data_IF_223610062220
#
_entry.id   IF_223610062220
#
_cell.length_a   1.000
_cell.length_b   1.000
_cell.length_c   1.000
_cell.angle_alpha   90.00
_cell.angle_beta   90.00
_cell.angle_gamma   90.00
#
_symmetry.space_group_name_H-M   'P 1'
#
loop_
_entity.id
_entity.type
_entity.pdbx_description
1 polymer ?
#
# COMPACT_ATOMS: atom_id res chain seq x y z
N UNK A 1 79.23 -27.96 -19.41
CA UNK A 1 80.94 -26.72 -19.87
C UNK A 1 81.23 -27.92 -20.76
N UNK A 2 81.33 -27.22 -21.65
CA UNK A 2 82.25 -26.17 -21.93
C UNK A 2 82.75 -26.27 -23.65
N UNK A 3 82.01 -25.82 -24.79
CA UNK A 3 82.63 -25.35 -25.85
C UNK A 3 83.41 -25.72 -26.81
N UNK A 4 82.92 -26.31 -28.06
CA UNK A 4 83.61 -26.82 -29.69
C UNK A 4 83.65 -25.68 -30.40
N UNK A 5 84.54 -24.84 -30.68
CA UNK A 5 84.86 -23.91 -31.84
C UNK A 5 85.23 -24.76 -32.95
N UNK A 6 84.93 -23.30 -34.17
CA UNK A 6 85.47 -24.36 -35.20
C UNK A 6 84.63 -24.54 -36.01
N UNK A 7 84.18 -24.03 -37.46
CA UNK A 7 84.29 -23.82 -38.96
C UNK A 7 85.02 -24.50 -39.81
N UNK A 8 84.73 -25.36 -40.26
CA UNK A 8 84.84 -25.02 -41.69
C UNK A 8 84.30 -25.61 -42.65
N UNK A 9 83.77 -25.42 -43.72
CA UNK A 9 84.19 -25.26 -45.59
C UNK A 9 84.15 -26.64 -45.87
N UNK A 10 83.07 -27.53 -46.70
CA UNK A 10 82.77 -26.92 -47.82
C UNK A 10 82.01 -27.95 -48.77
N UNK A 11 80.97 -27.70 -49.86
CA UNK A 11 81.29 -26.95 -51.10
C UNK A 11 79.95 -26.87 -51.89
N UNK A 12 79.85 -25.83 -52.18
CA UNK A 12 78.75 -25.70 -53.60
C UNK A 12 79.35 -25.25 -54.36
N UNK A 13 79.04 -25.96 -55.28
CA UNK A 13 79.96 -26.54 -56.79
C UNK A 13 79.77 -25.08 -57.94
N UNK A 14 80.45 -24.18 -58.00
CA UNK A 14 80.15 -23.06 -58.51
C UNK A 14 80.74 -23.26 -60.19
N UNK A 15 80.07 -23.64 -60.87
CA UNK A 15 79.92 -23.51 -62.42
C UNK A 15 80.77 -22.10 -62.88
N UNK A 16 82.17 -22.45 -63.50
CA UNK A 16 82.48 -20.72 -64.14
C UNK A 16 82.04 -21.13 -65.23
N UNK A 17 81.24 -20.45 -65.22
CA UNK A 17 80.95 -19.82 -67.04
C UNK A 17 81.92 -18.63 -67.33
N UNK A 18 83.33 -19.33 -68.56
CA UNK A 18 83.44 -18.39 -69.28
C UNK A 18 83.81 -16.98 -69.30
N UNK A 19 84.68 -16.20 -68.64
CA UNK A 19 85.19 -14.76 -69.06
C UNK A 19 85.96 -14.16 -69.98
N UNK A 20 85.20 -13.68 -71.38
CA UNK A 20 85.43 -12.84 -71.99
C UNK A 20 86.56 -11.72 -71.26
N UNK A 21 87.45 -11.45 -72.11
CA UNK A 21 88.74 -10.02 -71.24
C UNK A 21 87.75 -8.55 -71.75
N UNK A 22 88.12 -8.20 -71.18
CA UNK A 22 87.93 -6.47 -71.07
C UNK A 22 86.80 -5.92 -70.77
N UNK A 23 86.43 -5.75 -69.84
CA UNK A 23 85.08 -4.56 -69.57
C UNK A 23 85.06 -4.46 -68.15
N UNK A 24 84.70 -3.41 -67.33
CA UNK A 24 84.23 -3.29 -66.29
C UNK A 24 82.96 -4.28 -65.83
N UNK A 25 82.86 -5.10 -65.15
CA UNK A 25 81.49 -5.84 -64.03
C UNK A 25 80.35 -4.47 -63.83
N UNK A 26 79.35 -4.91 -64.73
CA UNK A 26 78.14 -3.69 -64.64
C UNK A 26 77.21 -4.86 -63.25
N UNK A 27 77.26 -4.21 -62.57
CA UNK A 27 76.08 -4.62 -61.70
C UNK A 27 74.74 -4.39 -62.39
N UNK A 28 73.79 -4.38 -62.97
CA UNK A 28 72.60 -4.56 -62.95
C UNK A 28 71.62 -4.89 -61.93
N UNK A 29 71.15 -3.57 -61.27
CA UNK A 29 70.18 -3.99 -60.49
C UNK A 29 69.04 -3.61 -61.19
N UNK A 30 68.65 -3.76 -62.20
CA UNK A 30 67.16 -3.99 -62.86
C UNK A 30 65.88 -4.51 -62.10
N UNK A 31 65.89 -3.69 -61.40
CA UNK A 31 64.05 -3.57 -61.11
C UNK A 31 63.50 -2.57 -60.84
N UNK A 32 62.55 -1.61 -61.83
CA UNK A 32 61.86 -0.62 -61.42
C UNK A 32 61.34 -1.01 -60.20
N UNK A 33 61.25 -0.40 -59.46
CA UNK A 33 59.58 -0.43 -58.58
C UNK A 33 58.32 0.10 -59.42
N UNK A 34 58.23 -0.98 -59.35
CA UNK A 34 56.50 -0.80 -59.60
C UNK A 34 55.73 0.06 -59.25
N UNK A 35 56.26 1.32 -59.15
CA UNK A 35 54.98 2.85 -59.23
C UNK A 35 53.88 2.40 -59.14
N UNK A 36 53.38 1.93 -60.33
CA UNK A 36 51.87 1.62 -60.78
C UNK A 36 50.92 0.72 -59.51
N UNK A 37 52.35 -0.58 -58.95
CA UNK A 37 51.73 -1.58 -58.67
C UNK A 37 51.10 -0.75 -56.73
N UNK A 38 52.46 0.23 -56.21
CA UNK A 38 52.71 0.43 -54.98
C UNK A 38 51.33 1.55 -54.98
N UNK A 39 50.77 2.36 -55.57
CA UNK A 39 50.18 3.34 -55.95
C UNK A 39 48.36 2.55 -55.98
N UNK A 40 48.28 1.65 -56.52
CA UNK A 40 46.96 0.81 -56.85
C UNK A 40 47.36 -0.10 -55.35
N UNK A 41 48.20 -0.33 -54.49
CA UNK A 41 48.13 -1.10 -52.80
C UNK A 41 47.52 0.24 -52.23
N UNK A 42 48.73 1.22 -52.30
CA UNK A 42 48.04 2.23 -51.41
C UNK A 42 46.49 2.74 -51.57
N UNK A 43 45.94 2.95 -52.73
CA UNK A 43 44.77 3.17 -53.09
C UNK A 43 43.97 2.32 -52.32
N UNK A 44 43.95 0.75 -52.51
CA UNK A 44 43.04 0.12 -52.38
C UNK A 44 42.96 0.00 -50.75
N UNK A 45 44.01 0.07 -50.04
CA UNK A 45 44.35 0.38 -48.59
C UNK A 45 43.71 1.45 -47.84
N UNK A 46 43.63 2.27 -48.27
CA UNK A 46 43.22 3.66 -48.05
C UNK A 46 41.53 3.78 -48.16
N UNK A 47 41.15 2.99 -49.84
CA UNK A 47 39.45 2.83 -49.28
C UNK A 47 39.01 1.65 -48.71
N UNK A 48 40.14 0.68 -48.41
CA UNK A 48 39.35 -0.26 -47.32
C UNK A 48 39.35 0.17 -45.82
N UNK A 49 40.48 1.40 -45.65
CA UNK A 49 40.26 2.06 -44.30
C UNK A 49 38.61 2.81 -44.37
N UNK A 50 38.79 3.74 -45.18
CA UNK A 50 37.55 4.60 -45.31
C UNK A 50 36.17 3.83 -45.21
N UNK A 51 35.81 2.66 -45.59
CA UNK A 51 34.96 1.70 -46.20
C UNK A 51 34.69 0.80 -44.81
N UNK A 52 35.93 0.67 -44.11
CA UNK A 52 35.84 -0.35 -42.47
C UNK A 52 35.28 1.36 -41.80
N UNK A 53 36.23 2.20 -41.54
CA UNK A 53 35.74 3.24 -40.58
C UNK A 53 33.97 3.60 -41.11
N UNK A 54 33.10 3.79 -42.11
CA UNK A 54 32.04 4.07 -42.19
C UNK A 54 31.04 3.37 -41.19
N UNK A 55 31.34 1.57 -42.14
CA UNK A 55 30.77 0.83 -41.38
C UNK A 55 30.84 0.57 -39.90
N UNK A 56 32.47 0.94 -39.09
CA UNK A 56 32.06 0.97 -37.60
C UNK A 56 31.51 1.82 -36.90
N UNK A 57 31.91 3.41 -37.68
CA UNK A 57 31.25 4.56 -37.01
C UNK A 57 29.57 4.23 -36.90
N UNK A 58 28.40 3.62 -38.37
CA UNK A 58 27.16 3.41 -38.90
C UNK A 58 26.58 2.46 -37.65
N UNK A 59 27.57 1.33 -37.68
CA UNK A 59 27.17 0.04 -36.60
C UNK A 59 27.22 0.50 -35.00
N UNK A 60 27.83 1.21 -34.67
CA UNK A 60 28.25 2.13 -33.27
C UNK A 60 26.96 3.05 -32.91
N UNK A 61 26.65 3.94 -34.10
CA UNK A 61 25.66 4.91 -33.63
C UNK A 61 24.44 4.46 -33.67
N UNK A 62 24.16 2.43 -34.45
CA UNK A 62 22.74 2.56 -34.41
C UNK A 62 22.41 1.69 -33.09
N UNK A 63 23.46 1.17 -33.11
CA UNK A 63 23.81 0.19 -31.56
C UNK A 63 23.81 1.23 -30.79
N UNK A 64 24.04 2.20 -30.49
CA UNK A 64 23.82 3.55 -29.13
C UNK A 64 22.56 3.85 -29.03
N UNK A 65 22.26 3.97 -30.52
CA UNK A 65 20.73 4.59 -30.67
C UNK A 65 19.95 3.72 -30.27
N UNK A 66 19.96 2.55 -30.34
CA UNK A 66 19.40 0.81 -29.80
C UNK A 66 19.28 1.21 -28.30
N UNK A 67 20.52 0.81 -28.08
CA UNK A 67 20.63 0.50 -26.25
C UNK A 67 19.89 1.59 -25.42
N UNK A 68 20.19 3.02 -25.75
CA UNK A 68 19.76 4.03 -25.25
C UNK A 68 17.67 4.19 -25.64
N UNK A 69 17.65 3.19 -26.48
CA UNK A 69 15.90 3.56 -26.57
C UNK A 69 15.54 2.41 -25.77
N UNK A 70 16.30 0.89 -25.82
CA UNK A 70 16.21 -0.03 -24.72
C UNK A 70 16.04 0.14 -23.22
N UNK A 71 16.89 0.97 -23.11
CA UNK A 71 17.23 1.63 -21.62
C UNK A 71 16.36 2.40 -21.13
N UNK A 72 15.88 3.67 -21.71
CA UNK A 72 15.36 4.48 -21.65
C UNK A 72 13.44 3.63 -21.23
N UNK A 73 12.91 2.33 -22.24
CA UNK A 73 11.71 1.63 -22.36
C UNK A 73 12.47 0.99 -21.07
N UNK A 74 13.22 0.16 -20.69
CA UNK A 74 13.43 -0.99 -19.62
C UNK A 74 13.18 0.23 -18.21
N UNK A 75 14.09 1.00 -18.32
CA UNK A 75 13.64 2.73 -16.87
C UNK A 75 12.11 2.81 -16.55
N UNK A 76 11.36 3.25 -17.79
CA UNK A 76 10.54 3.56 -17.67
C UNK A 76 9.06 2.81 -17.28
N UNK A 77 9.56 1.08 -17.53
CA UNK A 77 8.66 0.20 -17.25
C UNK A 77 8.62 -0.17 -16.00
N UNK A 78 10.51 0.03 -15.17
CA UNK A 78 10.54 0.08 -13.84
C UNK A 78 9.84 1.13 -13.52
N UNK A 79 10.20 2.19 -13.60
CA UNK A 79 9.53 3.26 -12.79
C UNK A 79 7.71 3.35 -12.73
N UNK A 80 7.11 2.99 -13.81
CA UNK A 80 6.19 2.48 -13.64
C UNK A 80 5.38 1.09 -13.09
N UNK A 81 6.72 0.04 -12.61
CA UNK A 81 6.34 -0.61 -12.09
C UNK A 81 6.09 -0.72 -10.44
N UNK A 82 7.24 0.69 -10.03
CA UNK A 82 7.39 0.91 -8.78
C UNK A 82 6.45 1.71 -8.14
N UNK A 83 5.88 2.72 -9.25
CA UNK A 83 5.10 3.27 -8.74
C UNK A 83 3.79 2.36 -8.37
N UNK A 84 3.27 1.78 -9.48
CA UNK A 84 2.23 1.01 -9.24
C UNK A 84 2.68 0.17 -7.44
N UNK A 85 3.84 -0.59 -7.46
CA UNK A 85 3.47 -1.10 -5.85
C UNK A 85 3.20 -0.08 -4.79
N UNK A 86 4.21 1.47 -5.10
CA UNK A 86 3.87 2.00 -3.94
C UNK A 86 2.67 2.29 -3.88
N UNK A 87 1.88 2.34 -5.20
CA UNK A 87 0.38 3.09 -5.05
C UNK A 87 -0.19 1.85 -4.39
N UNK A 88 0.05 0.43 -4.71
CA UNK A 88 -0.95 -0.61 -3.87
C UNK A 88 -0.29 -0.77 -2.10
N UNK A 89 0.90 -0.54 -2.09
CA UNK A 89 1.41 -0.78 -0.64
C UNK A 89 0.59 0.60 -0.27
N UNK A 90 0.40 1.86 -0.60
CA UNK A 90 -0.43 3.32 0.38
C UNK A 90 -1.44 2.84 0.18
N UNK A 91 -2.76 2.21 -0.56
CA UNK A 91 -3.67 1.47 -0.72
C UNK A 91 -4.15 0.59 0.44
N UNK A 92 -3.72 -0.48 0.11
CA UNK A 92 -3.20 -1.48 1.34
C UNK A 92 -3.09 -0.87 2.58
N UNK A 93 -1.93 0.02 2.55
CA UNK A 93 -1.82 0.52 4.53
C UNK A 93 -3.03 1.26 4.75
N UNK A 94 -3.84 2.41 3.90
CA UNK A 94 -4.96 3.15 4.01
C UNK A 94 -5.75 2.52 4.46
N UNK A 95 -6.28 1.46 3.59
CA UNK A 95 -7.36 -0.10 4.06
C UNK A 95 -7.17 -0.51 5.69
N UNK A 96 -5.79 -0.89 5.65
CA UNK A 96 -6.10 -1.63 7.19
C UNK A 96 -6.33 -0.86 8.32
N UNK A 97 -5.52 0.96 7.97
CA UNK A 97 -5.59 1.65 9.08
C UNK A 97 -7.36 1.94 8.92
N UNK A 98 -8.03 1.90 7.97
CA UNK A 98 -9.53 1.96 7.98
C UNK A 98 -10.18 0.72 8.62
N UNK A 99 -9.82 -0.12 8.08
CA UNK A 99 -10.77 -1.56 8.72
C UNK A 99 -10.26 -1.40 10.81
N UNK A 100 -8.97 -0.85 11.07
CA UNK A 100 -8.55 -1.31 12.52
C UNK A 100 -9.48 0.52 13.24
N UNK A 101 -9.91 1.48 12.19
CA UNK A 101 -10.75 2.33 12.80
C UNK A 101 -11.73 1.83 13.09
N UNK A 102 -12.54 1.32 11.86
CA UNK A 102 -14.24 0.78 12.14
C UNK A 102 -13.73 -0.37 13.22
N UNK A 103 -13.06 -0.99 13.45
CA UNK A 103 -12.55 -2.41 14.29
C UNK A 103 -13.47 -1.75 16.04
N UNK A 104 -11.83 -0.49 15.66
CA UNK A 104 -12.32 0.14 17.38
C UNK A 104 -13.84 0.87 17.61
N UNK A 105 -14.04 1.49 16.46
CA UNK A 105 -15.21 2.65 17.07
C UNK A 105 -16.62 1.45 17.19
N UNK A 106 -16.76 0.88 16.45
CA UNK A 106 -17.78 -0.72 16.97
C UNK A 106 -17.42 -0.65 18.05
N UNK A 107 -16.44 -1.58 18.51
CA UNK A 107 -15.90 -2.33 19.83
C UNK A 107 -16.17 -0.98 20.59
N UNK A 108 -15.80 -0.12 20.72
CA UNK A 108 -16.43 1.26 22.07
C UNK A 108 -17.66 1.48 21.87
N UNK A 109 -18.46 1.24 20.58
CA UNK A 109 -19.84 1.54 21.06
C UNK A 109 -20.42 0.20 21.64
N UNK A 110 -19.98 -0.64 20.98
CA UNK A 110 -20.88 -2.35 21.73
C UNK A 110 -20.87 -1.82 22.85
N UNK A 111 -19.68 -1.75 23.47
CA UNK A 111 -19.03 -1.95 25.26
C UNK A 111 -20.08 -0.86 25.54
N UNK A 112 -19.68 0.55 25.13
CA UNK A 112 -20.89 1.65 25.53
C UNK A 112 -22.38 0.88 26.13
N UNK A 113 -22.61 0.41 24.89
CA UNK A 113 -24.36 0.21 24.82
C UNK A 113 -24.41 -1.16 25.59
N UNK A 114 -24.05 -1.62 25.45
CA UNK A 114 -24.20 -3.02 26.56
C UNK A 114 -24.21 -2.77 27.45
N UNK A 115 -23.80 -1.88 28.30
CA UNK A 115 -23.75 -1.06 29.83
C UNK A 115 -24.93 -0.81 29.99
N UNK A 116 -25.39 -0.07 28.69
CA UNK A 116 -26.48 1.60 28.82
C UNK A 116 -27.63 1.24 29.50
N UNK A 117 -28.40 -0.06 29.85
CA UNK A 117 -29.64 -0.68 30.28
C UNK A 117 -28.95 -0.37 31.97
N UNK A 118 -27.76 -1.15 32.42
CA UNK A 118 -27.69 -0.89 33.71
C UNK A 118 -27.31 0.45 34.61
N UNK A 119 -26.74 1.53 33.34
CA UNK A 119 -26.84 2.73 33.70
C UNK A 119 -27.63 3.20 33.76
N UNK A 120 -28.70 3.60 32.61
CA UNK A 120 -30.36 3.99 32.86
C UNK A 120 -30.91 3.24 33.82
N UNK A 121 -30.90 2.55 34.28
CA UNK A 121 -31.26 1.88 35.87
C UNK A 121 -30.88 2.56 37.39
N UNK A 122 -29.72 2.39 37.12
CA UNK A 122 -29.09 3.48 38.65
C UNK A 122 -29.24 5.02 38.48
N UNK A 123 -29.69 5.35 37.29
CA UNK A 123 -29.83 6.90 37.08
C UNK A 123 -31.79 6.76 37.23
N UNK A 124 -32.52 6.15 37.08
CA UNK A 124 -33.72 5.99 37.89
C UNK A 124 -34.12 5.68 39.02
N UNK A 125 -33.41 4.74 39.20
CA UNK A 125 -33.20 4.44 40.74
C UNK A 125 -32.92 5.23 41.63
N UNK A 126 -31.67 5.99 41.36
CA UNK A 126 -31.20 7.05 42.49
C UNK A 126 -32.34 8.40 42.12
N UNK A 127 -33.05 8.21 41.29
CA UNK A 127 -34.08 9.59 41.09
C UNK A 127 -35.42 9.22 41.96
N UNK A 128 -35.24 8.03 42.59
CA UNK A 128 -36.79 7.45 43.53
C UNK A 128 -36.23 7.72 44.57
N UNK A 129 -35.01 6.69 45.13
CA UNK A 129 -34.21 7.10 45.94
C UNK A 129 -34.05 8.42 46.79
N UNK A 130 -33.49 9.69 45.63
CA UNK A 130 -33.48 10.99 46.24
C UNK A 130 -34.75 11.29 46.45
N UNK A 131 -35.70 11.47 45.88
CA UNK A 131 -37.54 12.02 46.48
C UNK A 131 -37.89 10.81 47.72
N UNK A 132 -37.77 9.35 48.35
CA UNK A 132 -37.66 9.14 49.35
C UNK A 132 -36.76 9.49 50.21
N UNK A 133 -35.63 10.40 49.93
CA UNK A 133 -34.65 10.99 50.86
C UNK A 133 -33.87 9.72 51.35
N UNK A 134 -33.80 9.08 50.63
CA UNK A 134 -32.83 7.64 50.79
C UNK A 134 -31.00 7.73 50.66
N UNK A 135 -30.89 8.96 49.30
CA UNK A 135 -29.62 8.99 49.20
C UNK A 135 -29.15 11.01 48.62
N UNK A 136 -28.08 11.63 49.33
CA UNK A 136 -27.79 12.30 48.87
C UNK A 136 -28.67 13.03 47.18
N UNK A 137 -28.39 14.67 47.57
CA UNK A 137 -28.58 14.93 45.78
C UNK A 137 -26.97 14.99 45.02
N UNK A 138 -26.33 15.09 45.92
CA UNK A 138 -24.77 14.97 44.98
C UNK A 138 -24.71 13.24 44.38
N UNK A 139 -25.19 12.35 45.05
CA UNK A 139 -25.11 10.88 44.68
C UNK A 139 -26.04 11.21 43.22
N UNK A 140 -27.37 11.07 43.13
CA UNK A 140 -28.11 11.64 42.39
C UNK A 140 -27.37 12.48 41.22
N UNK A 141 -26.80 13.52 41.03
CA UNK A 141 -26.24 14.58 40.10
C UNK A 141 -25.20 13.53 39.88
N UNK A 142 -24.55 12.78 40.34
CA UNK A 142 -23.20 11.95 39.61
C UNK A 142 -23.95 10.93 38.94
N UNK A 143 -25.24 10.45 38.96
CA UNK A 143 -25.33 9.13 38.12
C UNK A 143 -26.52 9.84 37.29
N UNK A 144 -27.32 10.89 37.19
CA UNK A 144 -27.96 11.93 36.47
C UNK A 144 -26.41 12.29 35.00
N UNK A 145 -25.69 12.80 35.38
CA UNK A 145 -24.53 13.20 34.52
C UNK A 145 -23.94 12.24 33.77
N UNK A 146 -23.50 10.95 34.37
CA UNK A 146 -22.98 9.60 34.12
C UNK A 146 -23.85 9.55 32.94
N UNK A 147 -25.23 9.00 33.24
CA UNK A 147 -26.43 9.03 32.35
C UNK A 147 -26.31 9.47 30.95
N UNK A 148 -25.91 10.84 31.04
CA UNK A 148 -26.05 11.81 30.25
C UNK A 148 -24.72 11.35 29.16
N UNK A 149 -23.73 11.68 29.89
CA UNK A 149 -22.24 11.16 29.04
C UNK A 149 -22.67 10.12 28.21
N UNK A 150 -22.80 9.06 28.76
CA UNK A 150 -22.54 7.90 27.72
C UNK A 150 -24.05 8.09 26.83
N UNK A 151 -25.01 8.25 26.97
CA UNK A 151 -25.84 9.26 25.79
C UNK A 151 -25.19 9.91 24.58
N UNK A 152 -24.18 11.13 25.14
CA UNK A 152 -24.04 11.41 24.25
C UNK A 152 -22.48 11.11 23.67
N UNK A 153 -21.89 10.16 24.24
CA UNK A 153 -20.78 9.45 23.85
C UNK A 153 -21.26 8.15 22.70
N UNK A 154 -22.42 7.62 23.08
CA UNK A 154 -23.23 6.85 21.66
C UNK A 154 -23.31 7.34 20.84
N UNK A 155 -24.45 8.81 21.03
CA UNK A 155 -24.39 9.66 19.67
C UNK A 155 -23.19 9.88 19.22
N UNK A 156 -21.80 10.35 19.74
CA UNK A 156 -20.57 10.89 18.67
C UNK A 156 -20.14 9.77 18.38
N UNK A 157 -20.23 8.10 18.68
CA UNK A 157 -19.63 7.21 17.71
C UNK A 157 -20.72 7.28 16.70
N UNK A 158 -21.42 6.90 16.98
CA UNK A 158 -22.97 6.65 16.01
C UNK A 158 -22.57 7.24 15.16
N UNK A 159 -21.93 8.82 15.38
CA UNK A 159 -21.80 9.94 14.17
C UNK A 159 -20.64 9.87 13.43
N UNK A 160 -19.72 9.02 14.03
CA UNK A 160 -18.21 8.85 13.85
C UNK A 160 -18.60 7.37 13.16
N UNK A 161 -19.28 6.44 13.23
CA UNK A 161 -19.10 5.29 12.41
C UNK A 161 -19.98 5.61 11.26
N UNK A 162 -21.24 6.37 11.25
CA UNK A 162 -21.85 6.95 9.96
C UNK A 162 -20.93 7.36 9.39
N UNK A 163 -19.91 8.35 9.71
CA UNK A 163 -19.23 9.44 8.36
C UNK A 163 -18.08 8.31 8.42
N UNK A 164 -17.37 7.15 8.53
CA UNK A 164 -16.46 6.39 8.46
C UNK A 164 -16.77 5.60 7.55
N UNK A 165 -18.27 4.69 7.32
CA UNK A 165 -19.10 3.96 6.97
C UNK A 165 -19.87 4.87 5.89
N UNK A 166 -19.04 4.80 4.35
CA UNK A 166 -19.91 5.69 3.56
C UNK A 166 -21.00 5.00 3.16
N UNK A 167 -22.13 4.63 3.46
CA UNK A 167 -23.51 4.22 2.81
C UNK A 167 -23.30 3.58 1.51
N UNK A 168 -22.00 3.33 1.33
CA UNK A 168 -22.17 2.68 -0.30
C UNK A 168 -22.99 1.61 -0.26
N UNK A 169 -22.47 0.84 0.37
CA UNK A 169 -23.11 -0.51 0.62
C UNK A 169 -24.20 -1.31 1.17
N UNK A 170 -25.11 -2.28 0.80
CA UNK A 170 -25.73 -2.79 2.25
C UNK A 170 -25.45 -2.86 3.47
N UNK A 171 -24.19 -3.94 3.85
CA UNK A 171 -23.76 -3.53 4.81
C UNK A 171 -23.63 -2.56 5.72
N UNK A 172 -22.79 -1.05 5.02
CA UNK A 172 -23.18 0.27 5.81
C UNK A 172 -24.03 0.74 6.52
N UNK A 173 -24.92 0.77 5.56
CA UNK A 173 -26.43 0.77 5.49
C UNK A 173 -26.77 0.04 6.78
N UNK A 174 -27.18 -0.62 6.54
CA UNK A 174 -27.95 -2.05 8.01
C UNK A 174 -26.74 -1.57 9.08
N UNK A 175 -25.40 -1.30 9.26
CA UNK A 175 -24.99 -1.18 10.46
C UNK A 175 -25.45 0.43 10.99
N UNK A 176 -25.03 1.27 10.06
CA UNK A 176 -25.84 2.77 10.53
C UNK A 176 -27.36 2.51 11.09
N UNK A 177 -28.17 1.86 9.89
CA UNK A 177 -29.34 2.06 10.71
C UNK A 177 -29.81 0.93 12.05
N UNK A 178 -29.16 -0.08 12.43
CA UNK A 178 -28.67 -0.31 13.78
C UNK A 178 -28.54 0.57 14.81
N UNK A 179 -27.42 1.27 14.47
CA UNK A 179 -26.23 1.70 15.36
C UNK A 179 -27.60 3.34 15.58
N UNK A 180 -27.88 3.71 14.80
CA UNK A 180 -29.28 5.01 14.78
C UNK A 180 -30.87 4.79 15.91
N UNK A 181 -30.72 3.31 15.33
CA UNK A 181 -32.13 2.26 15.97
C UNK A 181 -31.54 2.52 17.72
N UNK A 182 -30.58 1.73 17.90
CA UNK A 182 -30.24 1.89 19.65
C UNK A 182 -30.21 3.15 20.27
N UNK A 183 -29.40 4.16 19.63
CA UNK A 183 -29.28 5.51 20.03
C UNK A 183 -30.77 6.03 20.40
N UNK A 184 -31.67 5.65 19.45
CA UNK A 184 -33.32 6.14 19.72
C UNK A 184 -33.74 5.67 20.33
N UNK A 185 -33.70 3.86 20.58
CA UNK A 185 -34.61 3.30 21.69
C UNK A 185 -33.77 3.97 23.20
N UNK A 186 -32.56 3.88 23.18
CA UNK A 186 -31.92 4.65 24.24
C UNK A 186 -32.49 6.38 24.71
N UNK A 187 -32.70 6.73 23.93
CA UNK A 187 -33.27 8.46 24.00
C UNK A 187 -34.84 8.62 24.57
N UNK A 188 -35.33 6.87 23.71
CA UNK A 188 -36.85 7.17 24.25
C UNK A 188 -37.16 6.23 26.06
N UNK A 189 -36.31 5.31 25.91
CA UNK A 189 -36.40 4.64 27.04
C UNK A 189 -36.05 6.19 28.15
N UNK A 190 -34.97 7.02 28.15
CA UNK A 190 -34.44 8.46 28.85
C UNK A 190 -35.58 9.04 29.21
N UNK A 191 -36.48 9.17 27.85
CA UNK A 191 -37.65 10.45 27.92
C UNK A 191 -39.12 9.67 28.85
N UNK A 192 -38.85 8.17 29.18
CA UNK A 192 -40.22 7.34 29.26
C UNK A 192 -40.01 7.65 31.11
N UNK A 193 -38.14 7.43 31.08
CA UNK A 193 -38.12 7.52 32.62
C UNK A 193 -38.05 9.07 33.17
N UNK A 194 -37.92 9.93 32.40
CA UNK A 194 -37.89 11.42 32.96
C UNK A 194 -38.99 11.74 33.28
N UNK A 195 -40.44 11.40 32.37
CA UNK A 195 -41.86 11.24 32.69
C UNK A 195 -42.66 10.43 33.46
N UNK A 196 -41.75 8.97 34.41
CA UNK A 196 -42.11 8.43 35.39
C UNK A 196 -41.44 9.34 36.56
N UNK A 197 -40.21 9.95 37.08
CA UNK A 197 -40.03 10.77 37.80
C UNK A 197 -40.47 11.99 38.06
N UNK A 198 -41.71 12.76 37.04
CA UNK A 198 -41.85 13.57 37.42
C UNK A 198 -42.96 13.27 38.27
N UNK A 199 -43.87 12.59 37.61
CA UNK A 199 -45.41 11.46 37.75
C UNK A 199 -45.15 11.48 39.58
N UNK A 200 -43.75 10.65 39.97
CA UNK A 200 -43.44 10.71 41.42
C UNK A 200 -43.19 12.05 42.08
N UNK A 201 -42.75 12.66 41.64
CA UNK A 201 -42.75 14.10 42.23
C UNK A 201 -44.16 14.84 42.49
N UNK A 202 -44.77 14.47 41.76
CA UNK A 202 -46.37 15.27 41.61
C UNK A 202 -47.37 14.62 42.62
N UNK A 203 -47.67 13.10 42.24
CA UNK A 203 -48.53 12.32 42.98
C UNK A 203 -48.17 11.79 44.13
N UNK A 204 -47.06 11.94 44.97
CA UNK A 204 -46.56 11.29 46.10
C UNK A 204 -46.65 9.50 46.55
N UNK A 205 -47.20 8.83 44.86
CA UNK A 205 -47.48 7.62 45.25
C UNK A 205 -46.55 6.62 45.57
N UNK A 206 -47.22 5.73 46.07
CA UNK A 206 -45.92 4.33 46.07
C UNK A 206 -46.27 3.71 44.62
N UNK A 207 -45.66 4.05 43.62
CA UNK A 207 -45.15 3.46 42.59
C UNK A 207 -44.54 2.29 42.26
N UNK A 208 -45.46 1.45 41.84
CA UNK A 208 -44.76 0.29 40.71
C UNK A 208 -43.71 0.71 39.57
N UNK A 209 -42.45 1.62 40.33
CA UNK A 209 -41.66 2.36 39.46
C UNK A 209 -40.75 1.07 38.93
N UNK A 210 -40.61 -0.19 39.36
CA UNK A 210 -39.83 -1.15 38.35
C UNK A 210 -40.72 -1.95 37.90
N UNK A 211 -42.30 -2.18 37.44
CA UNK A 211 -42.82 -2.58 36.82
C UNK A 211 -42.76 -2.21 35.18
N UNK A 212 -42.57 -0.65 34.64
CA UNK A 212 -42.11 0.08 33.57
C UNK A 212 -41.42 0.03 32.70
N UNK A 213 -40.29 -0.84 33.23
CA UNK A 213 -39.04 -0.85 32.32
C UNK A 213 -39.39 -1.96 31.47
N UNK A 214 -40.42 -1.42 30.30
CA UNK A 214 -40.73 -2.12 29.10
C UNK A 214 -39.11 -2.83 28.70
N UNK A 215 -39.31 -4.65 29.17
CA UNK A 215 -38.24 -5.18 29.12
C UNK A 215 -37.93 -5.83 27.33
N UNK A 216 -39.38 -5.16 26.45
CA UNK A 216 -39.09 -5.30 24.95
C UNK A 216 -38.09 -4.36 24.35
N UNK A 217 -37.82 -3.44 24.85
CA UNK A 217 -36.68 -1.79 24.68
C UNK A 217 -35.38 -2.24 24.57
N UNK A 218 -35.19 -3.04 25.94
CA UNK A 218 -33.86 -3.53 26.25
C UNK A 218 -33.31 -5.36 25.66
N UNK A 219 -34.65 -5.86 25.19
CA UNK A 219 -34.29 -7.07 24.49
C UNK A 219 -33.90 -6.45 23.22
N UNK A 220 -34.75 -5.51 22.52
CA UNK A 220 -34.68 -5.18 20.66
C UNK A 220 -33.15 -4.43 20.82
N UNK A 221 -32.73 -3.97 21.64
CA UNK A 221 -31.44 -2.71 22.09
C UNK A 221 -30.42 -4.61 21.73
N UNK A 222 -30.04 -5.66 22.59
CA UNK A 222 -29.56 -6.63 22.93
C UNK A 222 -29.66 -7.86 21.27
N UNK A 223 -30.70 -7.50 20.34
CA UNK A 223 -31.00 -8.16 19.27
C UNK A 223 -29.92 -7.40 18.28
N UNK A 224 -30.29 -5.93 18.31
CA UNK A 224 -29.81 -4.81 17.49
C UNK A 224 -27.96 -5.23 17.46
N UNK A 225 -27.62 -4.97 18.84
CA UNK A 225 -26.43 -5.09 19.03
C UNK A 225 -25.44 -6.42 18.37
N UNK A 226 -26.26 -7.59 18.81
CA UNK A 226 -25.84 -8.89 18.18
C UNK A 226 -25.82 -8.69 16.82
N UNK A 227 -26.57 -8.20 15.71
CA UNK A 227 -26.64 -7.99 14.64
C UNK A 227 -25.85 -7.18 14.02
N UNK A 228 -25.17 -5.60 14.43
CA UNK A 228 -24.21 -5.44 14.34
C UNK A 228 -23.02 -6.20 14.62
N UNK A 229 -22.84 -6.63 15.46
CA UNK A 229 -21.44 -7.41 15.99
C UNK A 229 -21.58 -8.44 14.38
N UNK A 230 -22.39 -9.09 14.00
CA UNK A 230 -22.30 -10.09 13.19
C UNK A 230 -22.17 -9.60 11.95
N UNK A 231 -22.88 -8.45 11.42
CA UNK A 231 -22.55 -7.81 10.19
C UNK A 231 -21.08 -6.45 10.00
N UNK A 232 -20.80 -6.41 11.66
CA UNK A 232 -19.74 -5.44 11.48
C UNK A 232 -18.42 -6.87 10.98
N UNK A 233 -18.33 -7.98 11.44
CA UNK A 233 -17.62 -9.18 11.08
C UNK A 233 -17.50 -9.44 9.82
N UNK A 234 -18.77 -9.40 8.93
CA UNK A 234 -18.77 -9.61 7.51
C UNK A 234 -18.25 -8.39 6.64
N UNK A 235 -19.06 -7.35 6.90
CA UNK A 235 -17.95 -6.19 6.37
C UNK A 235 -16.31 -6.29 6.63
N UNK A 236 -15.85 -6.43 7.83
CA UNK A 236 -14.34 -6.32 8.04
C UNK A 236 -13.70 -8.14 7.68
N UNK A 237 -14.76 -8.74 7.26
CA UNK A 237 -14.10 -9.90 6.59
C UNK A 237 -13.93 -9.65 5.10
N UNK A 238 -14.72 -9.23 4.68
CA UNK A 238 -14.68 -8.80 2.81
C UNK A 238 -13.79 -7.91 2.62
N UNK A 239 -13.63 -6.70 3.84
CA UNK A 239 -12.28 -5.77 3.51
C UNK A 239 -11.05 -6.48 3.76
N UNK A 240 -11.21 -7.20 4.33
CA UNK A 240 -9.69 -8.23 4.96
C UNK A 240 -9.43 -8.57 3.42
N UNK A 241 -10.18 -9.01 2.39
CA UNK A 241 -10.01 -10.51 1.74
C UNK A 241 -10.27 -8.98 0.14
N UNK A 242 -10.34 -8.45 -0.03
CA UNK A 242 -9.80 -6.87 -0.49
C UNK A 242 -8.34 -6.72 -0.75
N UNK A 243 -8.03 -6.64 1.05
CA UNK A 243 -6.73 -5.68 0.88
C UNK A 243 -5.59 -7.14 0.25
N UNK A 244 -6.40 -8.50 0.87
CA UNK A 244 -5.11 -9.79 0.38
C UNK A 244 -5.10 -10.02 -1.09
N UNK A 245 -6.27 -9.49 -2.06
CA UNK A 245 -6.04 -9.34 -3.32
C UNK A 245 -5.49 -8.29 -4.32
N UNK A 246 -5.11 -7.07 -3.58
CA UNK A 246 -4.21 -6.50 -4.06
C UNK A 246 -2.28 -6.34 -3.72
N UNK A 247 -2.61 -7.59 -3.11
CA UNK A 247 -0.90 -8.04 -3.23
C UNK A 247 -0.70 -8.79 -4.40
#
# INVERSE_FOLDING_TARGET
MAISNNDNLNHQTIVLQNIPPKGPIQLKIDSPTDYTALTITVAVSVITAIISAWITISLVDRSNRNLIKNQNKLQNDLIKSQVNQQKNEVNTRNRQEWIKEVRNMIAEFLQIATFSPIQSYDFISSAISLYKKEISEDRYRSTYDNNRKMIADLSNLGMRIEITLSKETQLDREICELVNEIISLLNDITSKYSQIIDEYKVKQNKLKAVEYIQHTDFLKMAENLELIKIKTQQLLKNEWERVKNLN
#
